data_IF_306694138389
#
_entry.id   IF_306694138389
#
_cell.length_a   1.000
_cell.length_b   1.000
_cell.length_c   1.000
_cell.angle_alpha   90.00
_cell.angle_beta   90.00
_cell.angle_gamma   90.00
#
_symmetry.space_group_name_H-M   'P 1'
#
loop_
_entity.id
_entity.type
_entity.pdbx_description
1 polymer ?
#
# COMPACT_ATOMS: atom_id res chain seq x y z
N UNK A 1 -16.11 2.89 -49.30
CA UNK A 1 -15.18 2.35 -47.90
C UNK A 1 -13.95 3.28 -47.68
N UNK A 2 -14.03 3.73 -46.68
CA UNK A 2 -13.25 4.50 -46.25
C UNK A 2 -12.15 3.62 -45.39
N UNK A 3 -11.09 3.30 -45.37
CA UNK A 3 -9.65 2.40 -44.92
C UNK A 3 -9.73 4.42 -44.31
N UNK A 4 -9.16 3.85 -42.34
CA UNK A 4 -9.04 4.85 -41.81
C UNK A 4 -7.57 5.41 -42.49
N UNK A 5 -7.18 6.17 -42.23
CA UNK A 5 -5.67 6.58 -42.54
C UNK A 5 -4.64 6.20 -41.59
N UNK A 6 -3.19 6.15 -41.82
CA UNK A 6 -2.55 5.38 -40.90
C UNK A 6 -2.27 6.37 -39.68
N UNK A 7 -2.80 7.55 -39.57
CA UNK A 7 -2.81 8.55 -38.98
C UNK A 7 -4.02 8.29 -37.85
N UNK A 8 -5.51 7.75 -38.64
CA UNK A 8 -6.33 7.79 -38.01
C UNK A 8 -6.38 6.29 -36.99
N UNK A 9 -5.09 5.57 -37.32
CA UNK A 9 -4.77 3.95 -36.62
C UNK A 9 -4.00 4.32 -35.70
N UNK A 10 -2.91 5.49 -35.83
CA UNK A 10 -2.17 5.96 -34.78
C UNK A 10 -2.89 6.46 -33.78
N UNK A 11 -3.91 7.51 -34.31
CA UNK A 11 -4.47 8.30 -33.13
C UNK A 11 -5.31 7.13 -32.29
N UNK A 12 -6.04 6.13 -32.37
CA UNK A 12 -6.88 5.32 -31.97
C UNK A 12 -6.04 4.40 -30.96
N UNK A 13 -4.38 4.21 -31.21
CA UNK A 13 -3.56 3.18 -30.71
C UNK A 13 -3.26 4.28 -29.39
N UNK A 14 -2.51 5.38 -29.59
CA UNK A 14 -2.59 6.34 -28.81
C UNK A 14 -3.64 6.70 -27.30
N UNK A 15 -4.74 6.83 -27.97
CA UNK A 15 -5.98 7.27 -27.07
C UNK A 15 -6.36 5.79 -26.37
N UNK A 16 -6.14 4.60 -26.44
CA UNK A 16 -5.58 3.46 -26.01
C UNK A 16 -5.01 3.06 -25.69
N UNK A 17 -3.89 3.00 -25.63
CA UNK A 17 -2.44 3.59 -24.33
C UNK A 17 -2.76 4.61 -23.51
N UNK A 18 -3.23 5.69 -23.74
CA UNK A 18 -3.40 6.97 -22.64
C UNK A 18 -4.65 6.08 -21.59
N UNK A 19 -5.71 5.75 -22.11
CA UNK A 19 -6.60 4.87 -21.11
C UNK A 19 -6.01 3.81 -20.38
N UNK A 20 -5.02 3.00 -20.96
CA UNK A 20 -4.63 1.67 -20.18
C UNK A 20 -3.82 2.66 -18.89
N UNK A 21 -2.84 3.68 -19.32
CA UNK A 21 -2.11 4.41 -18.64
C UNK A 21 -3.19 4.88 -17.44
N UNK A 22 -4.45 5.50 -17.60
CA UNK A 22 -5.10 5.84 -16.82
C UNK A 22 -5.57 5.25 -16.10
N UNK A 23 -6.26 3.93 -16.62
CA UNK A 23 -6.54 2.67 -15.69
C UNK A 23 -5.57 1.82 -14.42
N UNK A 24 -4.90 2.24 -14.96
CA UNK A 24 -3.67 1.65 -14.02
C UNK A 24 -2.74 2.95 -13.30
N UNK A 25 -2.83 4.11 -13.31
CA UNK A 25 -2.94 5.02 -12.14
C UNK A 25 -3.62 4.69 -11.08
N UNK A 26 -2.93 5.20 -9.75
CA UNK A 26 -3.69 5.10 -8.57
C UNK A 26 -4.87 5.91 -8.36
N UNK A 27 -6.27 5.66 -8.16
CA UNK A 27 -6.39 7.47 -7.65
C UNK A 27 -6.17 8.52 -6.52
N UNK A 28 -6.43 9.40 -6.68
CA UNK A 28 -6.14 10.41 -5.95
C UNK A 28 -5.78 10.28 -4.03
N UNK A 29 -7.26 9.53 -3.92
CA UNK A 29 -7.22 9.08 -2.93
C UNK A 29 -6.37 8.21 -1.85
N UNK A 30 -6.11 6.90 -3.35
CA UNK A 30 -4.64 5.89 -2.69
C UNK A 30 -3.35 6.66 -2.64
N UNK A 31 -3.40 7.78 -3.68
CA UNK A 31 -1.94 8.14 -4.06
C UNK A 31 -1.51 8.57 -2.42
N UNK A 32 -2.49 9.45 -1.64
CA UNK A 32 -2.58 9.83 -0.63
C UNK A 32 -2.02 9.29 0.53
N UNK A 33 -2.68 7.59 0.57
CA UNK A 33 -1.70 6.65 1.37
C UNK A 33 -0.49 7.06 1.82
N UNK A 34 0.20 7.00 0.78
CA UNK A 34 1.75 6.82 0.51
C UNK A 34 2.39 7.88 1.62
N UNK A 35 2.14 9.44 1.77
CA UNK A 35 2.65 9.93 3.03
C UNK A 35 1.67 9.64 4.12
N UNK A 36 0.51 9.71 4.08
CA UNK A 36 0.03 8.97 5.47
C UNK A 36 0.92 7.74 6.39
N UNK A 37 1.25 7.13 5.12
CA UNK A 37 1.99 6.01 5.64
C UNK A 37 3.35 6.24 6.09
N UNK A 38 4.04 6.89 5.60
CA UNK A 38 5.38 7.46 6.17
C UNK A 38 5.74 8.16 7.39
N UNK A 39 4.47 9.22 7.33
CA UNK A 39 3.92 9.56 8.44
C UNK A 39 4.09 8.90 9.96
N UNK A 40 3.21 7.58 9.64
CA UNK A 40 2.95 6.45 10.40
C UNK A 40 4.01 5.59 11.08
N UNK A 41 5.20 5.76 9.92
CA UNK A 41 6.45 4.89 9.95
C UNK A 41 7.17 5.87 10.46
N UNK A 42 7.24 7.11 10.45
CA UNK A 42 7.96 8.13 11.20
C UNK A 42 8.01 8.13 12.53
N UNK A 43 6.81 7.58 13.29
CA UNK A 43 6.20 8.06 14.33
C UNK A 43 6.52 6.46 15.25
N UNK A 44 6.93 5.51 14.45
CA UNK A 44 7.17 4.33 15.29
C UNK A 44 8.87 4.09 15.35
N UNK A 45 9.70 4.85 14.28
CA UNK A 45 10.84 5.40 14.17
C UNK A 45 11.53 5.42 15.51
N UNK A 46 12.73 4.58 16.01
CA UNK A 46 13.74 4.26 16.96
C UNK A 46 12.62 3.62 18.19
N UNK A 47 11.83 2.11 17.51
CA UNK A 47 11.57 1.34 18.61
C UNK A 47 10.75 1.99 19.31
N UNK A 48 10.04 3.08 19.08
CA UNK A 48 8.77 3.51 19.81
C UNK A 48 7.55 2.92 20.05
N UNK A 49 8.18 1.73 21.08
CA UNK A 49 6.91 0.78 21.32
C UNK A 49 5.35 1.62 21.92
N UNK A 50 5.30 2.73 22.77
CA UNK A 50 4.35 3.67 22.76
C UNK A 50 3.66 3.60 21.37
N UNK A 51 3.91 4.19 20.97
CA UNK A 51 3.27 4.57 19.26
C UNK A 51 3.11 3.66 18.50
N UNK A 52 3.42 2.55 19.00
CA UNK A 52 3.19 1.01 18.33
C UNK A 52 2.22 0.36 18.37
N UNK A 53 2.29 0.47 20.38
CA UNK A 53 0.82 0.27 20.96
C UNK A 53 -0.53 0.93 20.53
N UNK A 54 -0.16 2.08 20.26
CA UNK A 54 -1.08 3.10 20.30
C UNK A 54 -1.84 3.06 18.59
N UNK A 55 -1.20 2.58 18.03
CA UNK A 55 -1.45 2.21 16.41
C UNK A 55 -2.69 0.67 16.32
N UNK A 56 -2.56 -0.15 17.00
CA UNK A 56 -2.90 -1.51 17.48
C UNK A 56 -4.25 -1.11 18.11
N UNK A 57 -4.05 0.11 19.32
CA UNK A 57 -5.33 0.42 20.23
C UNK A 57 -5.46 1.23 20.25
N UNK A 58 -6.47 2.19 20.81
CA UNK A 58 -6.90 3.06 21.45
C UNK A 58 -7.65 3.24 22.56
N UNK A 59 -7.27 2.59 23.36
CA UNK A 59 -7.62 2.44 24.72
C UNK A 59 -8.97 3.11 25.39
N UNK A 60 -8.43 4.39 24.97
CA UNK A 60 -9.09 5.92 25.59
C UNK A 60 -10.45 6.47 24.58
N UNK A 61 -10.24 5.74 23.37
CA UNK A 61 -11.35 5.95 22.79
C UNK A 61 -12.41 5.66 22.78
N UNK A 62 -13.79 5.77 22.11
CA UNK A 62 -14.99 5.28 22.36
C UNK A 62 -14.78 4.16 20.82
N UNK A 63 -14.31 4.87 19.71
CA UNK A 63 -13.81 4.22 18.32
C UNK A 63 -12.20 4.07 18.67
N UNK A 64 -12.23 2.63 18.21
CA UNK A 64 -10.63 1.95 18.45
C UNK A 64 -10.78 1.22 17.11
N UNK A 65 -9.20 1.52 16.72
CA UNK A 65 -8.95 1.16 15.10
C UNK A 65 -7.47 0.14 15.55
N UNK A 66 -7.49 -0.72 15.13
CA UNK A 66 -6.03 -1.23 14.98
C UNK A 66 -5.57 -0.96 13.18
N UNK A 67 -4.68 -0.40 13.15
CA UNK A 67 -3.86 0.93 12.05
C UNK A 67 -3.11 -0.33 11.13
N UNK A 68 -2.04 -1.60 12.14
CA UNK A 68 -1.98 -2.07 11.67
C UNK A 68 -2.80 -3.52 10.96
N UNK A 69 -3.81 -3.89 11.13
CA UNK A 69 -4.99 -4.90 10.50
C UNK A 69 -5.30 -4.14 9.16
N UNK A 70 -5.31 -2.55 9.17
CA UNK A 70 -6.39 -1.63 8.22
C UNK A 70 -4.93 -1.37 6.77
N UNK A 71 -3.90 -1.65 7.61
CA UNK A 71 -2.54 -1.24 6.48
C UNK A 71 -2.13 -2.41 5.88
N UNK A 72 -2.28 -3.60 6.30
CA UNK A 72 -2.33 -5.20 5.70
C UNK A 72 -3.24 -5.52 4.73
N UNK A 73 -4.83 -4.76 5.01
CA UNK A 73 -5.87 -5.11 4.47
C UNK A 73 -5.69 -3.80 3.04
N UNK A 74 -5.43 -2.90 3.32
CA UNK A 74 -4.60 -2.23 2.30
C UNK A 74 -3.70 -2.41 1.25
N UNK A 75 -2.62 -3.25 1.81
CA UNK A 75 -1.58 -4.34 0.76
C UNK A 75 -2.33 -5.58 0.27
N UNK A 76 -3.09 -6.38 0.95
CA UNK A 76 -3.97 -7.01 0.33
C UNK A 76 -5.18 -6.98 -0.77
N UNK A 77 -5.98 -5.65 -1.23
CA UNK A 77 -6.48 -5.10 -1.92
C UNK A 77 -5.69 -4.49 -2.95
N UNK A 78 -4.37 -3.84 -2.70
CA UNK A 78 -3.72 -3.24 -3.82
C UNK A 78 -2.83 -4.27 -4.73
N UNK A 79 -2.33 -5.18 -3.59
CA UNK A 79 -1.66 -6.76 -4.59
C UNK A 79 -2.65 -7.05 -5.43
N UNK A 80 -4.25 -7.06 -4.96
CA UNK A 80 -5.29 -8.15 -5.30
C UNK A 80 -5.72 -9.19 -4.91
N UNK A 81 -6.80 -9.02 -4.10
CA UNK A 81 -6.87 -9.93 -3.14
C UNK A 81 -6.66 -11.48 -3.28
N UNK A 82 -5.85 -11.97 -2.99
CA UNK A 82 -5.93 -13.77 -2.61
C UNK A 82 -7.12 -14.42 -2.85
N UNK A 83 -8.44 -13.72 -1.95
CA UNK A 83 -9.73 -14.49 -1.73
C UNK A 83 -10.28 -14.67 -3.08
N UNK A 84 -9.53 -14.32 -4.03
CA UNK A 84 -10.20 -14.34 -5.79
C UNK A 84 -9.69 -15.54 -6.28
N UNK A 85 -9.19 -16.33 -5.54
CA UNK A 85 -9.34 -18.30 -6.09
C UNK A 85 -8.48 -18.51 -7.08
N UNK A 86 -7.34 -17.44 -6.96
CA UNK A 86 -5.84 -18.16 -8.05
C UNK A 86 -4.70 -17.79 -7.11
N UNK A 87 -4.52 -17.14 -6.47
CA UNK A 87 -3.37 -17.04 -5.04
C UNK A 87 -2.10 -16.40 -6.21
N UNK A 88 -2.56 -15.37 -6.75
CA UNK A 88 -0.97 -15.21 -7.63
C UNK A 88 -0.69 -13.57 -6.96
N UNK A 89 -0.50 -13.89 -5.57
CA UNK A 89 0.19 -12.60 -5.03
C UNK A 89 1.00 -11.37 -6.37
N UNK A 90 0.84 -10.74 -6.39
CA UNK A 90 1.59 -9.86 -7.01
C UNK A 90 1.29 -9.31 -8.80
N UNK A 91 0.17 -10.20 -9.15
CA UNK A 91 -0.58 -10.58 -10.39
C UNK A 91 -0.76 -8.84 -10.77
N UNK A 92 -1.03 -8.09 -9.47
CA UNK A 92 -1.58 -6.53 -10.04
C UNK A 92 -0.60 -5.15 -9.22
N UNK A 93 0.72 -6.16 -9.26
CA UNK A 93 1.83 -5.23 -9.13
C UNK A 93 2.44 -4.69 -10.29
N UNK A 94 2.34 -3.04 -10.68
CA UNK A 94 2.79 -3.08 -11.36
C UNK A 94 3.64 -1.21 -11.25
N UNK A 95 4.04 -0.46 -12.18
CA UNK A 95 5.13 0.92 -12.27
C UNK A 95 4.51 1.63 -11.43
N UNK A 96 2.64 2.22 -11.06
CA UNK A 96 1.96 3.30 -10.80
C UNK A 96 2.27 2.68 -9.26
N UNK A 97 1.67 1.54 -8.71
CA UNK A 97 1.46 0.84 -7.53
C UNK A 97 2.76 0.55 -6.68
N UNK A 98 4.16 -0.05 -7.05
CA UNK A 98 5.10 -0.09 -6.57
C UNK A 98 5.58 0.40 -5.66
N UNK A 99 5.80 2.03 -6.11
CA UNK A 99 6.19 2.81 -4.87
C UNK A 99 5.57 2.80 -3.50
N UNK A 100 3.63 2.63 -3.88
CA UNK A 100 2.70 3.00 -2.77
C UNK A 100 3.45 1.44 -1.86
N UNK A 101 3.08 0.28 -2.81
CA UNK A 101 3.54 -1.59 -1.85
C UNK A 101 4.70 -1.06 -1.03
N UNK A 102 5.91 -0.89 -1.23
CA UNK A 102 6.78 -0.68 -0.75
C UNK A 102 6.67 0.45 0.60
N UNK A 103 6.70 1.24 0.37
CA UNK A 103 6.18 2.53 1.43
C UNK A 103 5.34 1.21 2.36
N UNK A 104 4.22 0.68 2.15
CA UNK A 104 3.33 -0.47 2.91
C UNK A 104 4.09 -1.35 3.72
N UNK A 105 5.06 -1.95 3.30
CA UNK A 105 5.76 -2.94 3.62
C UNK A 105 6.72 -2.38 4.56
N UNK A 106 7.09 -0.74 4.43
CA UNK A 106 8.47 -0.60 5.07
C UNK A 106 7.56 0.27 6.36
N UNK A 107 6.45 0.42 5.89
CA UNK A 107 5.49 0.98 7.51
C UNK A 107 5.11 0.22 8.41
N UNK A 108 4.66 -1.53 7.61
CA UNK A 108 4.52 -2.46 8.51
C UNK A 108 5.68 -3.44 8.80
N UNK A 109 7.06 -2.79 8.59
CA UNK A 109 8.03 -3.42 9.55
C UNK A 109 8.32 -2.34 10.54
N UNK A 110 8.30 -1.47 10.48
CA UNK A 110 8.57 -0.06 11.29
C UNK A 110 7.03 -0.59 12.72
N UNK A 111 6.00 -0.66 12.31
CA UNK A 111 5.01 -1.25 13.31
C UNK A 111 5.56 -2.55 14.49
N UNK A 112 6.04 -3.50 13.54
CA UNK A 112 6.39 -4.66 14.28
C UNK A 112 7.56 -4.83 14.96
N UNK A 113 8.72 -4.03 14.54
CA UNK A 113 9.93 -3.67 14.85
C UNK A 113 10.15 -3.85 16.13
N UNK A 114 10.94 -4.82 17.25
CA UNK A 114 11.35 -4.74 18.78
C UNK A 114 12.62 -4.16 18.77
N UNK A 115 12.87 -3.35 19.57
CA UNK A 115 14.18 -3.19 20.28
C UNK A 115 14.83 -4.28 20.74
N UNK A 116 16.20 -3.81 20.73
CA UNK A 116 17.43 -5.23 21.07
C UNK A 116 17.14 -5.28 22.47
N UNK A 117 16.55 -4.51 23.08
CA UNK A 117 16.67 -4.48 24.71
C UNK A 117 15.36 -5.31 25.42
N UNK A 118 14.54 -5.07 23.99
CA UNK A 118 13.54 -5.80 24.54
C UNK A 118 13.28 -7.34 23.97
N UNK A 119 14.19 -7.67 23.41
CA UNK A 119 14.35 -8.94 22.71
C UNK A 119 15.19 -9.33 24.14
N UNK A 120 15.97 -8.79 24.34
CA UNK A 120 16.76 -9.52 25.76
C UNK A 120 15.98 -9.89 26.53
N UNK A 121 15.22 -8.91 26.77
CA UNK A 121 14.23 -8.98 28.45
C UNK A 121 13.59 -10.41 27.97
N UNK A 122 12.87 -10.64 26.91
CA UNK A 122 12.30 -11.74 26.67
C UNK A 122 13.24 -12.94 26.92
N UNK A 123 14.19 -13.13 26.06
CA UNK A 123 15.26 -14.84 26.64
C UNK A 123 15.79 -14.64 27.97
N UNK A 124 15.51 -14.52 28.62
CA UNK A 124 15.79 -14.37 30.22
C UNK A 124 14.69 -15.88 30.81
#
# INVERSE_FOLDING_TARGET
MKTGTFEDQLAEKVDRAKEKEEETKLSPKVSIMKPILRFLQLLCENHNRHLQNLLRDQKTNKTRYNLVSETLILLDVICGSTTGGLGLLGLYINENNVMLINQILETLTEYCEVSAQYFYSFSK
#
